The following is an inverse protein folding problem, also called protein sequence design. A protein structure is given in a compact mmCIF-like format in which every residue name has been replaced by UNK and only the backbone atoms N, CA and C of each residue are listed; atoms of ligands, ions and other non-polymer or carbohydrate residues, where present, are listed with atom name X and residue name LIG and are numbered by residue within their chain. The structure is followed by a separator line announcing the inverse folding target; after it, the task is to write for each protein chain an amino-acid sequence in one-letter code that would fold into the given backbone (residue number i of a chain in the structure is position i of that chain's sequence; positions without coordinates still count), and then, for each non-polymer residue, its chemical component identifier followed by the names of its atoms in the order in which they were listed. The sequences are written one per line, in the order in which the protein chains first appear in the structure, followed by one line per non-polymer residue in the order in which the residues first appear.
data_IF_701218919998
#
_entry.id   IF_701218919998
#
_cell.length_a   1.000
_cell.length_b   1.000
_cell.length_c   1.000
_cell.angle_alpha   90.00
_cell.angle_beta   90.00
_cell.angle_gamma   90.00
#
_symmetry.space_group_name_H-M   'P 1'
#
loop_
_entity.id
_entity.type
_entity.pdbx_description
1 polymer ?
#
# COMPACT_ATOMS: atom_id res chain seq x y z
N UNK A 1 3.02 -22.69 -30.13
CA UNK A 1 3.41 -21.07 -30.02
C UNK A 1 2.71 -20.37 -29.33
N UNK A 2 3.08 -19.52 -28.66
CA UNK A 2 2.59 -18.15 -27.59
C UNK A 2 2.97 -17.21 -28.64
N UNK A 3 1.89 -16.38 -28.61
CA UNK A 3 1.90 -15.02 -28.98
C UNK A 3 1.73 -13.54 -28.85
N UNK A 4 0.70 -13.83 -27.48
CA UNK A 4 0.01 -12.55 -27.23
C UNK A 4 0.74 -11.92 -26.04
N UNK A 5 1.10 -10.58 -26.90
CA UNK A 5 1.91 -9.76 -25.81
C UNK A 5 1.02 -8.51 -24.96
N UNK A 6 -0.11 -8.59 -25.42
CA UNK A 6 -1.12 -7.50 -25.29
C UNK A 6 -2.82 -7.92 -24.80
N UNK A 7 -3.21 -7.38 -24.43
CA UNK A 7 -4.69 -8.10 -23.54
C UNK A 7 -5.90 -8.10 -24.99
N UNK A 8 -5.52 -6.66 -25.78
CA UNK A 8 -6.23 -6.79 -27.45
C UNK A 8 -5.45 -7.46 -28.21
N UNK A 9 -4.98 -8.51 -28.33
CA UNK A 9 -4.19 -9.12 -29.73
C UNK A 9 -5.33 -10.09 -29.64
N UNK A 10 -5.84 -10.36 -30.92
CA UNK A 10 -6.88 -11.84 -31.05
C UNK A 10 -6.09 -12.73 -31.51
N UNK A 11 -4.74 -13.07 -31.75
CA UNK A 11 -3.92 -14.20 -32.26
C UNK A 11 -4.50 -15.57 -31.91
N UNK A 12 -4.81 -16.09 -32.22
CA UNK A 12 -5.42 -17.87 -32.20
C UNK A 12 -4.06 -18.14 -31.57
N UNK A 13 -3.52 -19.04 -30.56
CA UNK A 13 -2.87 -19.74 -30.54
C UNK A 13 -2.65 -21.01 -30.88
N UNK A 14 -1.38 -21.63 -32.36
CA UNK A 14 -1.08 -22.03 -32.70
C UNK A 14 -0.68 -23.62 -32.06
N UNK A 15 -1.61 -24.43 -31.78
CA UNK A 15 -0.93 -25.91 -31.05
C UNK A 15 -0.12 -26.61 -32.12
N UNK A 16 0.89 -27.91 -31.99
CA UNK A 16 1.44 -28.63 -32.72
C UNK A 16 1.67 -29.82 -31.82
N UNK A 17 0.69 -30.79 -31.99
CA UNK A 17 0.86 -31.91 -31.21
C UNK A 17 1.35 -33.23 -31.64
N UNK A 18 1.93 -34.36 -31.30
CA UNK A 18 2.16 -35.60 -31.89
C UNK A 18 1.38 -36.71 -31.34
N UNK A 19 0.85 -37.58 -31.43
CA UNK A 19 0.65 -38.75 -30.47
C UNK A 19 -0.43 -38.55 -29.61
N UNK A 20 -1.64 -38.30 -29.52
CA UNK A 20 -2.84 -38.21 -28.70
C UNK A 20 -2.55 -36.62 -27.76
N UNK A 21 -1.39 -35.91 -27.66
CA UNK A 21 -1.54 -35.24 -26.07
C UNK A 21 -1.93 -34.28 -26.90
N UNK A 22 -3.52 -34.19 -27.37
CA UNK A 22 -4.21 -33.14 -27.36
C UNK A 22 -5.69 -33.50 -26.67
N UNK A 23 -5.65 -34.91 -26.65
CA UNK A 23 -6.39 -35.28 -25.95
C UNK A 23 -6.75 -34.99 -24.15
N UNK A 24 -5.55 -35.15 -23.90
CA UNK A 24 -5.67 -34.79 -22.38
C UNK A 24 -5.83 -33.56 -21.87
N UNK A 25 -5.97 -32.90 -22.97
CA UNK A 25 -6.55 -31.50 -22.49
C UNK A 25 -8.19 -31.73 -22.44
N UNK A 26 -8.65 -32.28 -23.79
CA UNK A 26 -10.09 -32.54 -23.57
C UNK A 26 -10.43 -33.71 -22.21
N UNK A 27 -9.52 -34.58 -22.25
CA UNK A 27 -10.14 -35.63 -21.11
C UNK A 27 -10.25 -35.21 -19.71
N UNK A 28 -8.80 -34.67 -19.25
CA UNK A 28 -8.04 -34.74 -18.40
C UNK A 28 -8.72 -33.07 -17.77
N UNK A 29 -8.02 -32.05 -18.79
CA UNK A 29 -8.46 -30.88 -18.16
C UNK A 29 -10.01 -30.23 -18.80
N UNK A 30 -10.76 -30.77 -19.22
CA UNK A 30 -11.95 -30.54 -19.91
C UNK A 30 -11.90 -29.07 -20.11
N UNK A 31 -11.17 -28.68 -21.32
CA UNK A 31 -10.86 -28.07 -21.83
C UNK A 31 -10.34 -27.73 -23.36
N UNK A 32 -10.42 -27.01 -24.17
CA UNK A 32 -9.33 -26.69 -25.22
C UNK A 32 -8.36 -26.14 -25.33
N UNK A 33 -7.30 -27.28 -25.86
CA UNK A 33 -5.79 -26.81 -25.52
C UNK A 33 -5.39 -25.18 -25.78
N UNK A 34 -6.46 -24.67 -26.90
CA UNK A 34 -6.20 -22.77 -27.10
C UNK A 34 -6.90 -22.20 -25.72
N UNK A 35 -7.39 -22.90 -25.21
CA UNK A 35 -7.84 -21.74 -23.75
C UNK A 35 -7.45 -21.89 -22.53
N UNK A 36 -6.45 -23.26 -22.92
CA UNK A 36 -5.35 -23.61 -21.39
C UNK A 36 -4.10 -22.60 -22.01
N UNK A 37 -3.79 -22.63 -22.92
CA UNK A 37 -2.86 -21.64 -24.00
C UNK A 37 -3.25 -20.26 -23.58
N UNK A 38 -4.31 -19.78 -23.92
CA UNK A 38 -5.14 -18.07 -23.93
C UNK A 38 -4.99 -18.09 -21.88
N UNK A 39 -5.79 -19.10 -21.14
CA UNK A 39 -5.18 -18.96 -19.58
C UNK A 39 -3.64 -18.74 -18.96
N UNK A 40 -2.97 -19.06 -20.03
CA UNK A 40 -1.78 -19.50 -19.24
C UNK A 40 -0.64 -18.08 -19.72
N UNK A 41 -1.04 -17.35 -20.81
CA UNK A 41 -1.17 -16.17 -21.37
C UNK A 41 -1.31 -14.86 -20.65
N UNK A 42 -3.18 -15.19 -20.28
CA UNK A 42 -3.24 -14.46 -19.49
C UNK A 42 -2.63 -14.60 -18.32
N UNK A 43 -2.21 -14.92 -17.48
CA UNK A 43 -1.90 -15.41 -16.29
C UNK A 43 -0.11 -14.90 -16.51
N UNK A 44 0.51 -15.16 -17.56
CA UNK A 44 1.57 -14.67 -17.83
C UNK A 44 1.94 -12.95 -17.95
N UNK A 45 0.96 -12.44 -18.54
CA UNK A 45 1.14 -10.58 -19.02
C UNK A 45 0.69 -10.20 -17.74
N UNK A 46 -0.79 -10.73 -16.67
CA UNK A 46 -0.23 -10.34 -14.97
C UNK A 46 0.86 -10.18 -14.37
N UNK A 47 1.66 -11.19 -14.52
CA UNK A 47 2.94 -11.29 -13.69
C UNK A 47 3.82 -10.55 -13.84
N UNK A 48 3.80 -9.90 -15.53
CA UNK A 48 4.67 -8.99 -16.04
C UNK A 48 4.48 -7.57 -15.95
N UNK A 49 3.09 -7.07 -15.86
CA UNK A 49 2.35 -6.33 -15.68
C UNK A 49 2.23 -5.92 -13.96
N UNK A 50 2.75 -6.35 -13.01
CA UNK A 50 3.12 -6.71 -11.56
C UNK A 50 1.92 -6.89 -10.44
N UNK A 51 0.61 -6.95 -11.82
CA UNK A 51 -0.38 -7.36 -10.58
C UNK A 51 -0.73 -9.18 -10.13
N UNK A 52 0.34 -9.41 -9.52
CA UNK A 52 0.50 -10.91 -8.58
C UNK A 52 -0.92 -10.79 -7.82
N UNK A 53 -1.30 -9.86 -7.01
CA UNK A 53 -1.99 -9.76 -5.87
C UNK A 53 -3.68 -9.19 -6.68
N UNK A 54 -4.95 -9.69 -6.92
CA UNK A 54 -6.15 -8.77 -7.83
C UNK A 54 -6.04 -7.32 -6.45
N UNK A 55 -6.22 -6.26 -7.61
CA UNK A 55 -6.54 -5.27 -6.75
C UNK A 55 -7.41 -4.87 -5.82
N UNK A 56 -7.47 -5.81 -4.89
CA UNK A 56 -8.38 -6.17 -4.06
C UNK A 56 -7.96 -4.82 -2.86
N UNK A 57 -8.92 -4.13 -2.21
CA UNK A 57 -9.00 -3.26 -1.14
C UNK A 57 -8.08 -3.46 -0.23
N UNK A 58 -8.38 -4.77 0.11
CA UNK A 58 -7.56 -5.56 1.46
C UNK A 58 -5.99 -5.90 1.05
N UNK A 59 -5.33 -6.39 -0.35
CA UNK A 59 -4.42 -6.32 -0.68
C UNK A 59 -3.08 -4.76 -0.92
N UNK A 60 -3.68 -4.07 -1.17
CA UNK A 60 -3.52 -2.84 -1.54
C UNK A 60 -3.31 -1.95 -0.53
N UNK A 61 -4.12 -2.22 0.86
CA UNK A 61 -4.11 -1.49 2.15
C UNK A 61 -2.87 -2.08 2.66
N UNK A 62 -3.02 -3.52 2.55
CA UNK A 62 -1.57 -3.95 3.26
C UNK A 62 -0.24 -3.90 2.90
N UNK A 63 -0.28 -3.56 1.41
CA UNK A 63 1.05 -3.37 0.68
C UNK A 63 1.26 -1.95 1.12
N UNK A 64 0.44 -0.97 0.72
CA UNK A 64 0.87 0.35 1.36
C UNK A 64 0.99 0.47 3.20
N UNK A 65 0.76 -0.30 4.09
CA UNK A 65 1.13 -0.32 4.98
C UNK A 65 2.63 -0.93 5.38
N UNK A 66 2.68 -2.20 4.72
CA UNK A 66 3.98 -3.17 4.76
C UNK A 66 4.93 -1.57 4.54
N UNK A 67 5.01 -1.18 3.32
CA UNK A 67 6.16 -0.13 3.04
C UNK A 67 6.33 1.00 3.76
N UNK A 68 5.29 1.44 4.56
CA UNK A 68 5.21 2.73 5.29
C UNK A 68 6.24 1.80 6.43
N UNK A 69 5.52 0.93 6.72
CA UNK A 69 6.17 0.40 8.24
C UNK A 69 7.79 0.23 7.43
N UNK A 70 7.87 -0.72 6.83
CA UNK A 70 9.37 -0.62 7.14
C UNK A 70 10.15 0.07 6.55
N UNK A 71 9.55 1.20 5.68
CA UNK A 71 10.62 2.67 5.59
C UNK A 71 11.00 3.40 6.88
N UNK A 72 9.90 3.32 7.83
CA UNK A 72 9.51 3.60 9.76
C UNK A 72 10.90 2.76 10.22
N UNK A 73 10.66 1.25 9.95
CA UNK A 73 11.85 0.72 10.62
C UNK A 73 12.97 0.84 10.24
N UNK A 74 13.64 1.17 8.96
CA UNK A 74 14.51 1.32 8.22
C UNK A 74 15.12 2.90 9.14
N UNK A 75 14.31 3.63 9.09
CA UNK A 75 14.80 5.54 9.87
C UNK A 75 15.17 5.18 11.11
N UNK A 76 14.23 4.42 12.02
CA UNK A 76 14.11 4.19 13.17
C UNK A 76 15.22 3.52 14.03
N UNK A 77 15.48 2.56 12.76
CA UNK A 77 16.54 1.46 13.33
C UNK A 77 16.00 0.29 14.58
N UNK A 78 14.70 0.28 14.38
CA UNK A 78 13.83 -0.98 15.33
C UNK A 78 13.08 -1.33 14.45
N UNK A 79 12.94 -3.14 15.16
CA UNK A 79 12.58 -4.51 14.65
C UNK A 79 10.51 -4.36 14.42
N UNK A 80 10.36 -3.76 15.37
CA UNK A 80 8.91 -3.74 15.80
C UNK A 80 8.71 -2.01 15.79
N UNK A 81 7.95 -1.65 14.94
CA UNK A 81 7.22 -0.37 15.27
C UNK A 81 6.05 -0.32 14.22
N UNK A 82 4.94 0.36 15.22
CA UNK A 82 3.75 0.83 15.25
C UNK A 82 4.11 2.20 14.46
N UNK A 83 2.75 2.52 13.80
CA UNK A 83 2.71 3.95 13.36
C UNK A 83 1.18 4.13 14.07
N UNK A 84 1.23 5.45 14.77
CA UNK A 84 0.63 5.94 15.54
C UNK A 84 -0.47 7.21 14.77
N UNK A 85 -1.09 7.15 14.17
CA UNK A 85 -1.87 8.34 13.16
C UNK A 85 -2.24 9.32 13.95
N UNK A 86 -2.90 8.93 14.56
CA UNK A 86 -3.81 10.04 15.76
C UNK A 86 -2.57 11.48 16.27
N UNK A 87 -1.58 10.12 16.66
CA UNK A 87 -0.73 11.14 18.05
C UNK A 87 0.81 11.22 16.83
N UNK A 88 0.32 11.41 15.22
CA UNK A 88 1.80 11.18 14.59
C UNK A 88 2.92 12.52 14.52
N UNK A 89 1.73 13.58 14.47
CA UNK A 89 2.80 14.70 14.82
C UNK A 89 3.10 14.83 15.94
N UNK A 90 2.81 14.55 17.46
CA UNK A 90 3.47 14.53 18.52
C UNK A 90 4.68 13.54 18.44
N UNK A 91 4.41 11.98 18.16
CA UNK A 91 5.02 10.92 18.19
C UNK A 91 6.27 11.34 17.11
N UNK A 92 6.27 11.51 16.43
CA UNK A 92 7.04 10.85 15.10
C UNK A 92 7.86 12.61 14.49
N UNK A 93 7.19 13.82 14.03
CA UNK A 93 7.76 15.24 13.70
C UNK A 93 8.11 15.67 15.29
N UNK A 94 7.51 15.83 16.44
CA UNK A 94 8.03 16.50 17.46
C UNK A 94 9.07 15.99 18.35
N UNK A 95 8.68 14.77 18.68
CA UNK A 95 9.41 13.83 19.58
C UNK A 95 10.67 13.01 18.76
N UNK A 96 10.80 12.95 17.51
CA UNK A 96 12.12 12.31 16.87
C UNK A 96 12.14 13.04 15.33
N UNK A 97 11.94 14.56 15.12
CA UNK A 97 12.05 14.65 14.19
C UNK A 97 12.12 14.03 12.82
N UNK A 98 10.68 13.34 12.62
CA UNK A 98 11.05 12.14 11.53
C UNK A 98 9.84 12.25 11.23
N UNK A 99 9.42 12.44 9.62
CA UNK A 99 8.25 12.82 9.07
C UNK A 99 7.89 12.14 7.59
N UNK A 100 6.98 11.64 7.18
CA UNK A 100 6.76 11.16 6.34
C UNK A 100 6.13 12.35 5.23
N UNK A 101 7.41 12.71 4.10
CA UNK A 101 6.85 13.33 3.58
C UNK A 101 7.03 12.81 1.77
N UNK A 102 6.24 14.24 1.22
CA UNK A 102 5.62 13.95 -0.45
C UNK A 102 4.38 13.36 0.00
N UNK A 103 3.30 13.14 0.71
CA UNK A 103 1.89 12.19 0.78
C UNK A 103 1.28 13.15 -0.04
N UNK A 104 0.54 12.27 -1.09
CA UNK A 104 -0.24 12.97 -2.16
C UNK A 104 -1.19 13.85 -1.67
N UNK A 105 -1.69 14.77 -2.58
CA UNK A 105 -2.62 15.83 -2.51
C UNK A 105 -4.29 14.60 -2.55
N UNK A 106 -5.33 15.08 -2.03
CA UNK A 106 -6.23 14.74 -1.77
C UNK A 106 -6.27 13.07 -1.34
N UNK A 107 -5.48 12.62 -0.54
CA UNK A 107 -5.67 11.11 -0.12
C UNK A 107 -5.16 12.03 1.44
N UNK A 108 -6.85 11.57 2.29
CA UNK A 108 -6.73 11.48 3.66
C UNK A 108 -5.49 10.72 4.29
N UNK A 109 -5.02 11.44 5.19
CA UNK A 109 -3.72 11.09 6.12
C UNK A 109 -4.60 9.63 7.16
N UNK A 110 -5.06 9.10 6.95
CA UNK A 110 -5.52 8.19 8.46
C UNK A 110 -5.10 6.69 8.13
N UNK A 111 -4.87 6.17 8.72
CA UNK A 111 -4.92 4.84 8.67
C UNK A 111 -5.15 4.10 7.54
N UNK A 112 -4.44 2.62 7.36
CA UNK A 112 -4.89 1.99 5.68
C UNK A 112 -6.42 1.25 5.64
N UNK A 113 -6.66 0.55 6.95
CA UNK A 113 -7.81 0.15 7.07
C UNK A 113 -9.18 1.20 6.94
N UNK A 114 -8.91 2.41 7.24
CA UNK A 114 -10.39 3.13 7.11
C UNK A 114 -9.77 3.98 6.06
N UNK A 115 -9.20 3.89 4.68
CA UNK A 115 -9.07 3.93 3.37
C UNK A 115 -10.43 3.36 2.80
N UNK A 116 -10.88 3.22 2.51
CA UNK A 116 -12.70 2.41 1.94
C UNK A 116 -12.54 2.53 0.16
N UNK A 117 -12.03 3.53 -0.31
CA UNK A 117 -11.42 3.98 -1.54
C UNK A 117 -10.52 3.29 -2.17
N UNK A 118 -10.32 2.96 -3.58
CA UNK A 118 -9.24 2.22 -4.44
C UNK A 118 -8.60 3.37 -4.51
N UNK A 119 -9.35 4.29 -5.50
CA UNK A 119 -8.08 5.80 -6.44
C UNK A 119 -7.34 5.63 -5.55
N UNK A 120 -7.98 6.68 -4.48
CA UNK A 120 -6.66 7.25 -3.19
C UNK A 120 -5.21 6.32 -2.72
N UNK A 121 -6.14 5.09 -2.32
CA UNK A 121 -4.90 4.08 -2.52
C UNK A 121 -3.99 3.87 -3.64
N UNK A 122 -4.40 4.01 -4.38
CA UNK A 122 -3.58 3.33 -5.91
C UNK A 122 -2.63 4.54 -6.10
N UNK A 123 -3.11 5.89 -5.62
CA UNK A 123 -1.74 7.08 -6.06
C UNK A 123 -1.11 6.88 -4.88
N UNK A 124 -1.20 6.63 -3.55
CA UNK A 124 -0.47 6.08 -2.25
C UNK A 124 0.13 5.18 -2.56
N UNK A 125 0.09 4.22 -3.05
CA UNK A 125 0.59 2.81 -3.50
C UNK A 125 2.12 3.23 -4.46
N UNK A 126 1.24 4.48 -5.82
CA UNK A 126 2.27 4.81 -6.49
C UNK A 126 3.35 5.22 -5.98
N UNK A 127 2.99 6.74 -5.13
CA UNK A 127 3.82 7.60 -4.45
C UNK A 127 4.70 6.95 -3.80
N UNK A 128 4.20 6.29 -2.80
CA UNK A 128 4.99 5.09 -2.52
C UNK A 128 6.38 4.10 -3.06
N UNK A 129 5.84 3.73 -3.88
CA UNK A 129 7.12 2.82 -4.83
C UNK A 129 7.55 3.47 -5.54
N UNK A 130 7.34 4.83 -5.93
CA UNK A 130 8.43 5.95 -6.81
C UNK A 130 9.45 6.19 -5.66
N UNK A 131 8.99 6.19 -4.25
CA UNK A 131 9.66 6.68 -3.53
C UNK A 131 9.60 8.73 -3.05
N UNK A 132 8.55 9.09 -3.77
CA UNK A 132 8.28 10.37 -3.82
C UNK A 132 7.32 10.61 -2.42
N UNK A 133 6.79 9.70 -2.07
CA UNK A 133 6.15 9.57 -0.58
C UNK A 133 7.10 8.25 0.13
N UNK A 134 7.74 8.98 1.21
CA UNK A 134 8.85 8.44 1.71
C UNK A 134 9.36 9.26 3.33
N UNK A 135 10.08 8.00 4.29
CA UNK A 135 10.04 8.63 5.20
C UNK A 135 11.77 9.48 5.25
N UNK A 136 12.01 10.91 6.02
CA UNK A 136 12.74 11.30 5.85
C UNK A 136 13.06 12.26 7.80
N UNK A 137 14.56 12.12 7.61
CA UNK A 137 14.64 13.09 8.90
C UNK A 137 14.49 14.56 9.05
N UNK A 138 13.64 15.30 9.10
CA UNK A 138 12.94 16.52 9.20
C UNK A 138 14.29 17.67 9.77
N UNK A 139 14.21 18.60 8.81
CA UNK A 139 14.98 20.02 9.43
C UNK A 139 14.18 20.42 10.29
N UNK A 140 14.53 21.50 10.58
CA UNK A 140 13.93 22.11 11.66
C UNK A 140 12.43 23.22 10.92
N UNK A 141 13.15 23.69 9.09
CA UNK A 141 12.15 24.16 8.61
C UNK A 141 10.97 23.84 7.91
N UNK A 142 11.64 21.94 7.51
CA UNK A 142 10.65 21.58 7.10
C UNK A 142 9.57 20.38 8.42
N UNK A 143 10.22 19.97 9.70
CA UNK A 143 9.25 20.34 10.76
C UNK A 143 8.26 20.88 10.94
N UNK A 144 8.75 22.16 10.91
CA UNK A 144 7.91 23.85 11.12
C UNK A 144 7.04 23.69 9.99
N UNK A 145 7.49 23.24 8.45
CA UNK A 145 6.31 23.41 7.25
C UNK A 145 4.96 22.64 8.27
N UNK A 146 5.78 20.84 8.31
CA UNK A 146 4.24 19.87 8.81
C UNK A 146 3.68 20.38 10.02
N UNK A 147 3.86 20.92 11.06
CA UNK A 147 3.74 21.46 12.20
C UNK A 147 1.96 22.21 11.54
N UNK A 148 2.43 23.25 10.63
CA UNK A 148 1.46 24.98 10.26
C UNK A 148 0.58 23.63 9.60
N UNK A 149 0.67 22.63 8.50
CA UNK A 149 -0.10 21.82 7.65
C UNK A 149 -1.04 21.66 8.53
N UNK A 150 -0.20 20.71 9.55
CA UNK A 150 -1.38 19.79 10.56
C UNK A 150 -2.28 20.46 10.90
N UNK A 151 -1.78 21.88 11.75
CA UNK A 151 -2.76 22.96 12.45
C UNK A 151 -3.15 23.31 11.16
N UNK A 152 -3.51 23.48 10.12
CA UNK A 152 -4.67 24.07 9.26
C UNK A 152 -5.51 23.29 8.92
N UNK A 153 -4.80 21.48 8.88
CA UNK A 153 -5.87 20.33 8.78
C UNK A 153 -6.78 20.06 10.17
N UNK A 154 -6.30 20.10 11.23
CA UNK A 154 -7.30 20.37 12.14
C UNK A 154 -8.14 21.73 12.56
N UNK A 155 -7.47 22.79 12.23
CA UNK A 155 -8.78 23.77 11.85
C UNK A 155 -9.66 23.49 11.14
N UNK A 156 -9.40 22.44 10.13
CA UNK A 156 -10.38 22.53 8.81
C UNK A 156 -11.51 21.35 9.46
N UNK A 157 -10.68 20.58 10.16
CA UNK A 157 -11.25 19.61 11.03
C UNK A 157 -11.28 18.25 10.42
N UNK A 158 -10.87 17.93 9.54
CA UNK A 158 -9.98 16.70 9.09
C UNK A 158 -9.03 15.69 9.61
N UNK A 159 -8.80 16.11 10.66
CA UNK A 159 -8.32 15.69 11.84
C UNK A 159 -8.42 15.32 13.13
N UNK A 160 -9.12 14.39 13.95
CA UNK A 160 -9.71 14.88 15.12
C UNK A 160 -8.43 14.58 16.04
N UNK A 161 -7.71 15.79 17.04
CA UNK A 161 -7.13 15.51 18.05
C UNK A 161 -7.60 15.08 18.90
N UNK A 162 -8.04 13.75 19.73
CA UNK A 162 -8.11 13.64 21.09
C UNK A 162 -7.44 14.21 22.02
N UNK A 163 -8.00 15.07 23.00
CA UNK A 163 -7.73 15.62 24.49
C UNK A 163 -7.17 14.17 25.33
N UNK A 164 -6.39 13.90 25.72
CA UNK A 164 -5.57 13.17 27.31
C UNK A 164 -6.96 13.35 27.78
N UNK A 165 -7.03 11.71 28.24
CA UNK A 165 -8.17 11.23 29.64
C UNK A 165 -7.34 12.34 30.96
N UNK A 166 -7.68 12.62 31.60
CA UNK A 166 -6.95 12.89 32.79
C UNK A 166 -6.65 11.92 33.80
N UNK A 167 -5.67 11.93 34.10
CA UNK A 167 -4.53 10.70 34.71
C UNK A 167 -5.16 11.02 36.32
N UNK A 168 -6.15 10.32 36.68
CA UNK A 168 -6.40 9.72 38.32
C UNK A 168 -4.78 9.95 39.07
N UNK A 169 -4.62 11.06 39.89
CA UNK A 169 -3.68 10.99 40.62
C UNK A 169 -3.89 10.07 41.85
N UNK A 170 -3.48 8.81 42.18
CA UNK A 170 -3.13 8.36 43.44
C UNK A 170 -2.52 8.64 44.33
N UNK A 171 -2.79 9.37 45.56
CA UNK A 171 -2.37 10.20 46.14
C UNK A 171 -2.12 9.33 47.18
N UNK A 172 -0.96 8.77 48.04
CA UNK A 172 -0.73 7.97 48.93
C UNK A 172 -1.36 8.12 50.14
N UNK A 173 -1.92 7.44 50.95
CA UNK A 173 -2.45 7.25 52.33
C UNK A 173 -1.16 7.09 53.42
N UNK A 174 -0.34 7.83 53.77
CA UNK A 174 0.37 7.57 54.98
C UNK A 174 -0.51 8.08 56.14
N UNK A 175 -0.58 7.05 57.07
CA UNK A 175 -0.51 7.31 58.48
C UNK A 175 -0.88 5.88 59.19
#
# INVERSE_FOLDING_TARGET
MFSRGHLHDTSTPTTISTGGALDFFRDVLKKEPADVCALFELWAVNREQGTSCPDTLRAMQKECTDIILTGLMAITKRTKVAMNYENYVKSMVEGKNIGLVGWPQGVAFKRMSLQSALPPLKILRDALNAGTCRWKVLTPTERQRILNKFEDMVEKGEVQVKAKPARKSSRAATK
#
